data_IF_235160837790
#
_entry.id   IF_235160837790
#
_cell.length_a   1.000
_cell.length_b   1.000
_cell.length_c   1.000
_cell.angle_alpha   90.00
_cell.angle_beta   90.00
_cell.angle_gamma   90.00
#
_symmetry.space_group_name_H-M   'P 1'
#
loop_
_entity.id
_entity.type
_entity.pdbx_description
1 polymer ?
#
# COMPACT_ATOMS: atom_id res chain seq x y z
N UNK A 1 -18.37 9.15 18.83
CA UNK A 1 -16.88 8.53 18.90
C UNK A 1 -16.58 9.87 17.98
N UNK A 2 -14.99 10.28 18.95
CA UNK A 2 -14.18 11.06 18.10
C UNK A 2 -12.84 10.79 17.60
N UNK A 3 -12.10 10.43 16.57
CA UNK A 3 -11.36 9.51 15.74
C UNK A 3 -10.44 10.58 15.05
N UNK A 4 -9.03 10.76 15.88
CA UNK A 4 -7.94 11.35 14.84
C UNK A 4 -6.68 10.36 14.22
N UNK A 5 -6.44 10.64 13.18
CA UNK A 5 -5.75 10.09 12.74
C UNK A 5 -4.42 10.86 12.82
N UNK A 6 -3.04 10.14 12.23
CA UNK A 6 -2.14 10.93 12.19
C UNK A 6 -0.90 10.48 11.71
N UNK A 7 -0.99 11.10 10.19
CA UNK A 7 0.08 10.61 9.08
C UNK A 7 1.51 12.13 8.83
N UNK A 8 1.72 11.64 7.81
CA UNK A 8 3.40 12.24 7.84
C UNK A 8 2.88 13.72 6.50
N UNK A 9 1.38 13.30 5.31
CA UNK A 9 0.80 14.17 4.57
C UNK A 9 0.11 13.11 3.51
N UNK A 10 -1.09 14.39 2.79
CA UNK A 10 -2.29 13.92 1.71
C UNK A 10 -1.61 13.72 0.65
N UNK A 11 -0.61 14.67 0.35
CA UNK A 11 -0.55 14.88 -1.35
C UNK A 11 0.17 14.26 -1.90
N UNK A 12 0.75 13.07 -1.58
CA UNK A 12 1.27 11.66 -2.77
C UNK A 12 -0.25 10.89 -3.23
N UNK A 13 0.13 10.42 -4.54
CA UNK A 13 -0.72 9.89 -5.11
C UNK A 13 -0.79 8.33 -5.02
N UNK A 14 -0.63 7.84 -3.39
CA UNK A 14 -0.13 6.62 -3.01
C UNK A 14 -1.81 5.99 -2.47
N UNK A 15 -1.26 4.66 -2.52
CA UNK A 15 -2.61 3.39 -2.13
C UNK A 15 -3.09 3.69 -0.54
N UNK A 16 -2.00 4.11 -0.10
CA UNK A 16 -2.15 4.81 1.62
C UNK A 16 -2.88 5.95 2.02
N UNK A 17 -2.34 6.42 1.23
CA UNK A 17 -3.89 8.49 1.09
C UNK A 17 -4.60 7.99 0.45
N UNK A 18 -4.91 7.03 -0.31
CA UNK A 18 -6.21 7.13 -1.07
C UNK A 18 -7.02 5.93 -0.05
N UNK A 19 -6.36 5.02 0.43
CA UNK A 19 -7.00 4.31 1.74
C UNK A 19 -7.60 5.13 3.37
N UNK A 20 -6.76 5.76 3.29
CA UNK A 20 -6.97 6.87 4.73
C UNK A 20 -8.02 8.05 4.15
N UNK A 21 -8.17 8.59 3.54
CA UNK A 21 -9.04 9.65 2.81
C UNK A 21 -10.78 8.86 2.51
N UNK A 22 -10.35 7.74 1.53
CA UNK A 22 -11.95 6.90 1.57
C UNK A 22 -12.24 6.89 2.99
N UNK A 23 -11.44 6.09 3.92
CA UNK A 23 -12.31 5.72 5.43
C UNK A 23 -12.19 6.70 6.55
N UNK A 24 -11.97 7.62 6.03
CA UNK A 24 -11.69 9.20 6.78
C UNK A 24 -13.31 9.49 6.42
N UNK A 25 -13.70 9.47 4.65
CA UNK A 25 -14.90 10.17 4.94
C UNK A 25 -16.14 9.10 5.15
N UNK A 26 -15.85 7.51 4.58
CA UNK A 26 -16.73 6.63 4.93
C UNK A 26 -17.44 6.67 6.63
N UNK A 27 -16.12 6.97 7.81
CA UNK A 27 -16.88 6.69 9.09
C UNK A 27 -17.37 8.14 9.06
N UNK A 28 -16.92 9.33 8.61
CA UNK A 28 -17.72 10.75 8.94
C UNK A 28 -19.00 10.61 8.31
N UNK A 29 -19.37 9.89 7.38
CA UNK A 29 -20.73 10.16 6.44
C UNK A 29 -21.49 8.97 6.60
N UNK A 30 -20.93 7.86 7.01
CA UNK A 30 -21.62 6.49 7.19
C UNK A 30 -22.24 6.07 8.33
N UNK A 31 -21.00 6.39 9.19
CA UNK A 31 -21.01 6.09 11.00
C UNK A 31 -20.89 7.30 11.76
N UNK A 32 -21.38 8.52 11.12
CA UNK A 32 -21.57 9.83 11.69
C UNK A 32 -20.16 10.08 13.06
N UNK A 33 -19.15 9.51 12.76
CA UNK A 33 -17.89 9.73 13.69
C UNK A 33 -17.44 11.28 13.35
N UNK A 34 -16.72 11.54 13.88
CA UNK A 34 -15.70 13.20 14.50
C UNK A 34 -15.06 12.89 14.21
N UNK A 35 -14.15 13.16 12.59
CA UNK A 35 -13.30 12.13 12.28
C UNK A 35 -12.17 13.60 11.69
N UNK A 36 -10.86 13.49 12.43
CA UNK A 36 -9.92 14.75 12.58
C UNK A 36 -8.57 13.55 11.77
N UNK A 37 -8.08 14.28 10.54
CA UNK A 37 -6.63 14.06 9.92
C UNK A 37 -5.90 15.13 10.09
N UNK A 38 -4.60 15.12 11.07
CA UNK A 38 -3.58 15.34 11.42
C UNK A 38 -2.46 15.03 10.17
N UNK A 39 -2.31 15.78 9.26
CA UNK A 39 -1.10 16.30 8.22
C UNK A 39 0.43 17.12 8.68
N UNK A 40 1.35 16.05 9.08
CA UNK A 40 2.67 16.61 10.10
C UNK A 40 3.48 17.58 9.12
N UNK A 41 3.54 17.27 7.71
CA UNK A 41 4.63 18.02 6.70
C UNK A 41 3.64 18.72 5.31
N UNK A 42 2.58 18.51 5.28
CA UNK A 42 1.95 18.68 4.30
C UNK A 42 1.92 20.69 4.58
N UNK A 43 2.29 21.54 3.52
CA UNK A 43 1.88 23.10 3.48
C UNK A 43 0.12 23.13 3.76
N UNK A 44 0.43 24.58 3.97
CA UNK A 44 -1.17 24.77 4.13
C UNK A 44 -1.85 25.03 2.29
N UNK A 45 -1.20 25.22 1.44
CA UNK A 45 -1.20 26.09 -0.38
C UNK A 45 -1.55 24.35 -0.52
N UNK A 46 -0.84 23.29 -0.16
CA UNK A 46 -1.10 22.42 -0.55
C UNK A 46 -1.69 21.45 -0.97
N UNK A 47 -2.50 20.95 -2.19
CA UNK A 47 -4.16 20.45 -2.28
C UNK A 47 -3.57 18.81 -1.92
N UNK A 48 -4.90 17.68 -0.84
CA UNK A 48 -4.91 16.70 -1.07
C UNK A 48 -4.79 16.17 -2.15
N UNK A 49 -4.35 14.84 -2.40
CA UNK A 49 -4.16 13.89 -3.88
C UNK A 49 -6.06 13.08 -3.88
N UNK A 50 -6.53 12.91 -2.87
CA UNK A 50 -7.42 12.31 -2.84
C UNK A 50 -8.21 13.39 -2.39
N UNK A 51 -9.81 13.48 -2.66
CA UNK A 51 -10.96 14.13 -2.05
C UNK A 51 -11.53 13.92 -0.30
N UNK A 52 -11.24 14.87 0.12
CA UNK A 52 -11.97 14.75 1.47
C UNK A 52 -13.11 14.99 1.70
N UNK A 53 -14.21 14.40 2.43
CA UNK A 53 -15.50 14.78 2.76
C UNK A 53 -15.07 16.46 3.83
N UNK A 54 -16.78 17.05 3.53
CA UNK A 54 -16.64 18.61 4.49
C UNK A 54 -16.90 17.83 5.76
N UNK A 55 -17.70 16.65 5.90
CA UNK A 55 -17.49 16.26 7.48
C UNK A 55 -16.11 16.03 8.14
N UNK A 56 -15.32 15.63 7.40
CA UNK A 56 -13.65 15.87 7.48
C UNK A 56 -12.93 16.37 8.02
N UNK A 57 -12.34 16.78 9.38
CA UNK A 57 -11.40 17.55 9.63
C UNK A 57 -10.25 17.69 9.29
N UNK A 58 -9.96 18.22 8.88
CA UNK A 58 -8.06 18.38 8.42
C UNK A 58 -7.55 19.69 9.02
N UNK A 59 -6.37 19.05 9.94
CA UNK A 59 -4.94 19.72 10.27
C UNK A 59 -3.59 19.92 9.54
N UNK A 60 -3.53 20.68 9.22
CA UNK A 60 -1.84 20.86 8.62
C UNK A 60 -1.18 21.39 9.31
N UNK A 61 -0.32 20.86 10.17
CA UNK A 61 1.17 20.98 11.07
C UNK A 61 2.14 21.72 10.31
N UNK A 62 2.05 21.79 8.81
CA UNK A 62 2.80 22.18 7.86
C UNK A 62 4.82 22.55 8.72
N UNK A 63 4.82 21.56 9.24
CA UNK A 63 6.33 21.02 10.10
C UNK A 63 7.62 21.37 8.52
N UNK A 64 8.09 22.16 8.08
CA UNK A 64 9.08 21.94 7.20
C UNK A 64 10.23 20.43 7.78
N UNK A 65 9.97 19.11 7.95
CA UNK A 65 10.76 18.18 7.76
C UNK A 65 12.00 17.73 7.27
N UNK A 66 11.82 18.50 6.66
CA UNK A 66 12.73 17.83 5.06
C UNK A 66 13.59 19.40 5.28
N UNK A 67 13.56 20.63 5.74
CA UNK A 67 14.69 21.11 5.69
C UNK A 67 15.98 20.78 6.08
N UNK A 68 15.97 19.74 7.10
CA UNK A 68 17.04 19.17 7.71
C UNK A 68 17.99 18.84 6.25
N UNK A 69 18.25 18.42 5.16
CA UNK A 69 18.76 18.00 4.44
C UNK A 69 18.81 18.98 3.58
N UNK A 70 18.86 20.58 3.76
CA UNK A 70 20.00 21.53 3.44
C UNK A 70 20.97 21.49 4.05
N UNK A 71 21.00 20.93 5.08
CA UNK A 71 22.28 21.13 6.20
C UNK A 71 22.98 20.22 6.47
N UNK A 72 24.66 20.55 6.39
CA UNK A 72 25.58 19.13 6.06
C UNK A 72 26.29 19.03 7.92
N UNK A 73 26.20 17.64 8.36
CA UNK A 73 26.93 17.57 9.56
C UNK A 73 27.94 18.21 10.21
N UNK A 74 27.88 18.94 11.53
CA UNK A 74 27.16 18.27 12.54
C UNK A 74 25.83 19.22 12.51
N UNK A 75 25.52 20.66 11.71
CA UNK A 75 24.46 21.21 11.90
C UNK A 75 23.28 20.81 11.99
N UNK A 76 23.15 19.70 10.32
CA UNK A 76 21.80 18.94 10.10
C UNK A 76 21.50 18.12 11.46
N UNK A 77 22.18 17.64 12.43
CA UNK A 77 21.85 16.85 13.97
C UNK A 77 21.13 17.64 14.72
N UNK A 78 21.29 18.96 14.97
CA UNK A 78 20.68 19.88 15.69
C UNK A 78 19.87 20.47 15.15
N UNK A 79 19.69 20.47 13.72
CA UNK A 79 18.46 21.06 13.28
C UNK A 79 17.19 19.77 12.92
N UNK A 80 17.65 18.54 13.36
CA UNK A 80 16.79 17.28 13.15
C UNK A 80 15.98 17.46 14.74
N UNK A 81 17.14 17.59 15.77
CA UNK A 81 16.40 17.67 16.70
C UNK A 81 15.42 18.61 17.39
N UNK A 82 15.62 19.68 16.68
CA UNK A 82 15.03 20.68 16.90
C UNK A 82 13.60 20.82 16.19
N UNK A 83 13.51 20.10 14.79
CA UNK A 83 12.03 19.57 14.52
C UNK A 83 11.68 18.96 14.32
N UNK A 84 12.39 18.12 15.42
CA UNK A 84 11.32 16.66 15.93
C UNK A 84 10.72 17.10 17.16
N UNK A 85 11.40 18.14 17.83
CA UNK A 85 10.91 18.34 19.33
C UNK A 85 9.73 19.51 18.81
N UNK A 86 9.76 20.05 17.96
CA UNK A 86 8.91 21.24 17.05
C UNK A 86 7.50 20.16 16.76
N UNK A 87 7.68 18.93 16.07
CA UNK A 87 6.66 18.21 15.46
C UNK A 87 6.06 17.20 16.52
N UNK A 88 6.59 16.90 17.84
CA UNK A 88 6.48 16.49 18.81
C UNK A 88 5.19 17.48 19.70
N UNK A 89 5.96 18.35 19.83
CA UNK A 89 4.80 19.58 20.42
C UNK A 89 3.58 19.97 19.76
N UNK A 90 3.83 19.89 18.72
CA UNK A 90 2.36 20.34 17.73
C UNK A 90 1.67 19.18 17.61
N UNK A 91 1.87 17.77 17.27
CA UNK A 91 1.25 16.86 17.48
C UNK A 91 0.08 16.44 18.89
N UNK A 92 1.23 16.79 19.97
CA UNK A 92 0.63 16.78 21.36
C UNK A 92 -0.69 17.76 21.62
N UNK A 93 -0.31 18.81 21.30
CA UNK A 93 -0.89 20.23 21.32
C UNK A 93 -2.10 20.17 20.58
N UNK A 94 -2.53 19.31 19.07
CA UNK A 94 -3.29 19.54 18.60
C UNK A 94 -4.49 17.78 19.06
N UNK A 95 -4.00 17.07 19.31
CA UNK A 95 -4.39 15.64 19.85
C UNK A 95 -5.01 16.11 21.34
N UNK A 96 -4.35 17.04 22.12
CA UNK A 96 -5.09 17.58 23.51
C UNK A 96 -6.39 18.47 23.05
N UNK A 97 -6.32 19.35 22.55
CA UNK A 97 -7.10 20.21 21.97
C UNK A 97 -8.54 19.78 21.29
N UNK A 98 -8.44 18.63 20.47
CA UNK A 98 -9.25 17.84 20.21
C UNK A 98 -9.30 16.70 21.04
N UNK A 99 -8.95 16.50 22.33
CA UNK A 99 -9.47 15.40 23.45
C UNK A 99 -10.36 13.80 22.48
N UNK A 100 -9.46 13.00 21.66
CA UNK A 100 -10.74 11.96 20.94
C UNK A 100 -10.67 10.45 22.01
N UNK A 101 -11.28 10.28 21.44
CA UNK A 101 -11.75 8.65 21.97
C UNK A 101 -10.88 7.38 21.37
N UNK A 102 -10.37 7.94 20.01
CA UNK A 102 -9.32 7.06 19.04
C UNK A 102 -8.14 8.38 18.86
N UNK A 103 -6.96 7.53 19.09
CA UNK A 103 -5.70 8.29 18.33
C UNK A 103 -5.06 7.12 17.41
N UNK A 104 -5.35 7.19 16.01
CA UNK A 104 -4.38 6.21 15.38
C UNK A 104 -3.31 6.58 14.26
N UNK A 105 -2.39 6.13 14.61
CA UNK A 105 -0.98 6.06 14.10
C UNK A 105 -0.74 5.34 12.79
N UNK A 106 -0.86 6.25 11.70
CA UNK A 106 -0.67 5.98 10.06
C UNK A 106 1.02 5.14 9.76
N UNK A 107 1.01 4.36 8.94
CA UNK A 107 2.55 3.34 9.14
C UNK A 107 3.71 3.57 9.99
N UNK A 108 4.47 3.32 9.90
CA UNK A 108 5.76 3.44 10.68
C UNK A 108 6.01 4.86 10.98
N UNK A 109 5.52 6.13 10.47
CA UNK A 109 5.69 7.47 10.31
C UNK A 109 5.23 7.96 11.77
N UNK A 110 6.29 8.23 12.35
CA UNK A 110 6.50 8.54 13.96
C UNK A 110 5.44 7.43 15.11
N UNK A 111 5.18 6.55 14.65
CA UNK A 111 4.15 5.24 15.55
C UNK A 111 4.55 5.01 16.68
N UNK A 112 5.66 5.41 17.19
CA UNK A 112 6.55 5.23 18.32
C UNK A 112 6.02 6.64 19.47
N UNK A 113 6.82 7.71 18.80
CA UNK A 113 5.88 9.19 19.43
C UNK A 113 4.39 9.06 19.91
N UNK A 114 3.90 8.66 18.51
CA UNK A 114 1.79 8.45 18.92
C UNK A 114 1.67 7.15 19.72
N UNK A 115 2.02 6.27 19.73
CA UNK A 115 1.84 4.95 21.26
C UNK A 115 1.81 5.41 22.30
N UNK A 116 3.30 6.58 22.15
CA UNK A 116 4.03 7.23 23.63
C UNK A 116 2.73 8.45 24.30
N UNK A 117 1.84 8.65 23.68
CA UNK A 117 1.21 10.28 23.70
C UNK A 117 0.16 9.88 24.79
N UNK A 118 0.66 10.81 25.91
CA UNK A 118 -0.36 10.83 26.97
C UNK A 118 -1.72 11.43 26.74
N UNK A 119 -2.52 10.69 26.51
CA UNK A 119 -3.97 11.33 26.65
C UNK A 119 -5.04 9.87 26.95
N UNK A 120 -6.66 10.38 27.09
CA UNK A 120 -7.97 9.13 27.54
C UNK A 120 -7.66 8.61 26.17
N UNK A 121 -7.20 8.84 24.89
CA UNK A 121 -7.54 8.29 23.72
C UNK A 121 -7.02 6.56 23.74
N UNK A 122 -7.65 5.73 23.26
CA UNK A 122 -6.73 4.66 22.98
C UNK A 122 -6.10 4.47 21.65
N UNK A 123 -5.03 4.17 21.94
CA UNK A 123 -3.97 4.06 20.31
C UNK A 123 -3.67 3.01 19.69
N UNK A 124 -4.33 3.26 18.26
CA UNK A 124 -3.67 2.42 17.21
C UNK A 124 -3.01 2.38 16.04
N UNK A 125 -2.03 1.31 16.01
CA UNK A 125 -0.95 1.64 15.19
C UNK A 125 -1.63 0.80 13.69
N UNK A 126 -1.65 1.68 12.56
CA UNK A 126 -2.36 1.23 11.04
C UNK A 126 -1.13 0.89 10.46
N UNK A 127 -0.70 -0.55 10.61
CA UNK A 127 0.36 -0.75 9.16
C UNK A 127 0.19 -0.58 7.66
N UNK A 128 0.54 0.34 6.71
CA UNK A 128 0.29 0.28 5.58
C UNK A 128 1.51 -0.32 4.62
N UNK A 129 2.68 -0.31 5.58
CA UNK A 129 3.74 -1.22 5.29
C UNK A 129 3.87 -2.20 6.29
N UNK A 130 4.51 -3.38 5.49
CA UNK A 130 4.90 -4.83 6.17
C UNK A 130 6.20 -4.27 7.13
N UNK A 131 6.25 -4.22 8.44
CA UNK A 131 7.25 -4.71 9.36
C UNK A 131 8.89 -4.82 8.90
N UNK A 132 8.93 -6.21 8.09
CA UNK A 132 9.53 -6.28 7.17
C UNK A 132 10.89 -5.31 6.53
N UNK A 133 9.82 -4.75 5.79
CA UNK A 133 10.63 -3.85 5.06
C UNK A 133 10.91 -2.08 5.59
N UNK A 134 10.66 -1.91 6.33
CA UNK A 134 11.25 -1.30 7.62
C UNK A 134 12.73 -1.25 8.38
N UNK A 135 12.39 -2.52 8.20
CA UNK A 135 13.67 -3.18 8.37
C UNK A 135 15.01 -3.90 7.30
N UNK A 136 14.51 -3.74 5.68
CA UNK A 136 15.78 -4.03 4.33
C UNK A 136 15.88 -2.75 3.97
N UNK A 137 15.19 -1.76 4.16
CA UNK A 137 15.41 -0.58 3.14
C UNK A 137 16.33 0.00 3.79
N UNK A 138 16.70 0.01 4.71
CA UNK A 138 18.23 0.82 5.40
C UNK A 138 19.76 0.41 5.05
N UNK A 139 19.65 -1.15 5.05
CA UNK A 139 21.08 -2.18 4.81
C UNK A 139 21.86 -1.63 3.82
N UNK A 140 21.37 -1.26 2.75
CA UNK A 140 22.43 -1.07 1.68
C UNK A 140 23.70 -0.18 1.44
N UNK A 141 24.12 0.70 2.38
CA UNK A 141 25.03 1.58 2.44
C UNK A 141 25.86 1.62 3.62
N UNK A 142 25.88 1.22 4.79
CA UNK A 142 26.24 1.17 5.92
C UNK A 142 27.52 0.66 6.76
N UNK A 143 28.25 0.87 7.40
CA UNK A 143 29.45 0.66 7.54
C UNK A 143 29.10 -0.64 8.95
N UNK A 144 29.90 -1.28 9.30
CA UNK A 144 28.91 -2.75 10.56
C UNK A 144 28.51 -2.19 11.94
N UNK A 145 29.32 -0.90 12.12
CA UNK A 145 28.99 -0.12 13.50
C UNK A 145 27.42 0.39 12.96
N UNK A 146 27.23 0.96 11.82
CA UNK A 146 26.13 2.09 11.99
C UNK A 146 24.35 0.78 11.54
N UNK A 147 25.15 -0.40 11.11
CA UNK A 147 24.42 -1.04 11.11
C UNK A 147 23.84 -1.90 12.38
N UNK A 148 24.60 -2.40 12.84
CA UNK A 148 24.30 -2.67 14.40
C UNK A 148 23.51 -1.59 15.47
N UNK A 149 24.01 -0.24 15.06
CA UNK A 149 23.20 0.59 15.63
C UNK A 149 21.81 0.57 15.15
N UNK A 150 21.74 1.04 13.77
CA UNK A 150 20.38 0.61 13.55
C UNK A 150 19.74 -0.43 13.09
N UNK A 151 20.01 -1.21 13.80
CA UNK A 151 19.52 -2.88 14.26
C UNK A 151 18.73 -2.66 15.73
N UNK A 152 19.58 -2.42 16.72
CA UNK A 152 18.94 -1.72 17.79
C UNK A 152 18.17 -1.19 18.27
N UNK A 153 18.25 0.01 17.47
CA UNK A 153 17.46 1.28 17.40
C UNK A 153 15.96 0.91 16.72
N UNK A 154 16.24 0.13 16.01
CA UNK A 154 14.39 -0.30 15.16
C UNK A 154 14.03 -1.24 16.12
N UNK A 155 14.98 -2.45 16.98
CA UNK A 155 14.38 -3.27 17.98
C UNK A 155 13.57 -2.57 18.98
N UNK A 156 14.36 -0.84 19.77
CA UNK A 156 13.66 -0.26 20.24
C UNK A 156 12.50 0.14 19.59
N UNK A 157 12.37 1.02 18.81
CA UNK A 157 11.35 1.25 17.96
C UNK A 157 10.01 0.61 18.19
N UNK A 158 10.63 -0.35 17.82
CA UNK A 158 8.74 -1.42 17.48
C UNK A 158 8.57 -2.11 18.71
N UNK A 159 9.76 -2.00 19.69
CA UNK A 159 9.18 -2.24 21.04
C UNK A 159 8.42 -1.79 21.42
N UNK A 160 9.24 -0.29 21.55
CA UNK A 160 7.88 0.93 22.12
C UNK A 160 6.26 0.98 21.56
N UNK A 161 6.61 0.85 20.05
CA UNK A 161 4.84 0.37 19.56
C UNK A 161 4.44 -0.80 20.17
N UNK A 162 5.09 -1.91 20.28
CA UNK A 162 4.08 -3.10 20.77
C UNK A 162 3.89 -3.07 22.36
N UNK A 163 4.66 -2.58 23.30
CA UNK A 163 4.40 -2.00 24.83
C UNK A 163 3.25 -0.82 24.26
N UNK A 164 3.14 0.08 23.90
CA UNK A 164 2.32 1.11 24.00
C UNK A 164 1.08 1.28 23.20
N UNK A 165 0.64 1.18 21.98
CA UNK A 165 -0.48 0.49 21.45
C UNK A 165 -0.79 -0.03 22.30
N UNK A 166 -2.54 0.10 21.99
CA UNK A 166 -3.40 -0.79 22.47
C UNK A 166 -3.89 -1.76 21.37
N UNK A 167 -4.13 -1.73 19.68
CA UNK A 167 -4.17 -2.31 18.84
C UNK A 167 -3.31 -1.99 18.17
N UNK A 168 -2.46 -2.82 17.06
CA UNK A 168 -1.94 -2.78 16.23
C UNK A 168 -2.66 -3.41 14.87
N UNK A 169 -3.37 -2.53 13.79
CA UNK A 169 -3.51 -3.01 12.65
C UNK A 169 -2.71 -3.24 11.47
N UNK A 170 -2.73 -5.15 11.28
CA UNK A 170 -1.64 -4.73 9.87
C UNK A 170 -2.84 -5.68 8.80
N UNK A 171 -2.55 -5.46 7.54
CA UNK A 171 -3.02 -5.65 6.22
C UNK A 171 -3.05 -7.20 6.26
N UNK A 172 -2.26 -7.71 6.07
CA UNK A 172 -2.14 -9.43 6.53
C UNK A 172 -2.22 -10.28 7.39
N UNK A 173 -2.06 -11.65 7.77
CA UNK A 173 -1.83 -12.44 8.22
C UNK A 173 -0.42 -12.77 8.45
N UNK A 174 0.46 -12.77 7.50
CA UNK A 174 2.24 -12.36 7.24
C UNK A 174 2.69 -11.83 8.26
N UNK A 175 2.17 -10.40 7.97
CA UNK A 175 2.50 -9.43 8.98
C UNK A 175 2.33 -9.19 9.94
N UNK A 176 1.34 -9.47 10.56
CA UNK A 176 0.81 -9.90 11.91
C UNK A 176 2.01 -11.02 13.07
N UNK A 177 2.20 -11.84 12.17
CA UNK A 177 3.17 -12.92 12.79
C UNK A 177 4.54 -12.14 12.94
N UNK A 178 4.89 -11.29 12.73
CA UNK A 178 5.77 -9.86 12.74
C UNK A 178 5.68 -9.40 13.87
N UNK A 179 4.22 -9.25 14.71
CA UNK A 179 4.08 -8.23 15.91
C UNK A 179 3.63 -9.10 16.73
N UNK A 180 4.75 -9.97 17.41
CA UNK A 180 4.69 -11.28 18.66
C UNK A 180 4.39 -11.05 20.11
N UNK A 181 4.50 -9.64 20.09
CA UNK A 181 4.88 -8.62 21.51
C UNK A 181 3.61 -7.73 21.49
N UNK A 182 2.98 -7.14 20.47
CA UNK A 182 1.98 -6.45 20.85
C UNK A 182 0.74 -6.84 21.90
N UNK A 183 0.15 -6.08 22.45
CA UNK A 183 -1.13 -6.31 23.13
C UNK A 183 -2.40 -7.00 22.14
N UNK A 184 -2.47 -6.31 21.28
CA UNK A 184 -3.40 -6.61 20.97
C UNK A 184 -3.27 -6.63 19.08
N UNK A 185 -3.60 -7.33 18.33
CA UNK A 185 -3.01 -7.54 16.77
C UNK A 185 -4.76 -7.78 15.81
N UNK A 186 -4.62 -7.51 15.06
CA UNK A 186 -6.00 -7.07 14.58
C UNK A 186 -5.53 -7.09 12.93
N UNK A 187 -6.03 -8.20 11.98
CA UNK A 187 -6.03 -8.26 10.55
C UNK A 187 -7.25 -7.59 9.94
N UNK A 188 -6.58 -6.32 9.21
CA UNK A 188 -7.82 -5.52 8.76
C UNK A 188 -7.43 -5.28 6.81
N UNK A 189 -7.84 -5.76 5.89
CA UNK A 189 -7.22 -5.81 4.58
C UNK A 189 -7.60 -4.35 4.09
N UNK A 190 -6.69 -3.61 3.33
CA UNK A 190 -7.36 -2.42 2.66
C UNK A 190 -8.58 -3.35 2.14
N UNK A 191 -9.13 -2.44 1.97
CA UNK A 191 -10.56 -2.21 0.41
C UNK A 191 -10.71 -1.61 -1.08
N UNK A 192 -11.21 -1.12 -1.99
CA UNK A 192 -10.83 -0.92 -2.82
C UNK A 192 -12.45 -0.08 -3.68
N UNK A 193 -12.60 0.97 -3.49
CA UNK A 193 -13.80 1.62 -3.75
C UNK A 193 -13.79 1.83 -5.52
N UNK A 194 -12.67 1.35 -5.99
CA UNK A 194 -12.93 1.54 -7.60
C UNK A 194 -14.56 1.16 -8.35
N UNK A 195 -14.69 2.35 -8.98
CA UNK A 195 -15.97 1.95 -9.62
C UNK A 195 -15.61 1.29 -10.91
N UNK A 196 -16.68 0.31 -10.65
CA UNK A 196 -16.36 -0.81 -11.81
C UNK A 196 -17.74 -0.37 -12.78
N UNK A 197 -17.61 0.66 -14.02
CA UNK A 197 -18.34 0.48 -15.34
C UNK A 197 -18.71 -0.65 -15.93
N UNK A 198 -17.60 -1.60 -16.49
CA UNK A 198 -17.95 -2.75 -17.26
C UNK A 198 -16.91 -3.64 -16.69
N UNK A 199 -17.15 -5.15 -16.72
CA UNK A 199 -16.75 -6.57 -16.09
C UNK A 199 -15.60 -6.55 -17.95
N UNK A 200 -14.83 -7.46 -17.33
CA UNK A 200 -13.73 -7.77 -18.54
C UNK A 200 -14.14 -8.77 -19.19
N UNK A 201 -14.13 -9.00 -20.69
CA UNK A 201 -14.90 -10.06 -21.48
C UNK A 201 -13.74 -10.96 -21.22
N UNK A 202 -12.28 -10.72 -20.86
CA UNK A 202 -11.11 -11.98 -21.03
C UNK A 202 -10.70 -12.10 -22.17
N UNK A 203 -11.60 -11.50 -23.24
CA UNK A 203 -11.15 -11.78 -24.87
C UNK A 203 -10.20 -11.23 -25.27
N UNK A 204 -9.46 -10.01 -24.95
CA UNK A 204 -8.65 -9.10 -25.57
C UNK A 204 -7.43 -9.69 -25.73
N UNK A 205 -6.28 -9.72 -26.52
CA UNK A 205 -4.90 -10.56 -26.36
C UNK A 205 -4.12 -9.77 -25.59
N UNK A 206 -4.45 -8.68 -24.35
CA UNK A 206 -3.66 -7.70 -23.41
C UNK A 206 -3.86 -8.22 -21.51
N UNK A 207 -2.08 -8.25 -21.82
CA UNK A 207 -1.87 -8.43 -20.29
C UNK A 207 -1.46 -7.07 -20.05
N UNK A 208 -2.09 -6.60 -18.62
CA UNK A 208 -2.16 -5.48 -17.94
C UNK A 208 -0.79 -5.46 -16.72
N UNK A 209 -0.09 -4.77 -16.37
CA UNK A 209 0.75 -4.65 -14.97
C UNK A 209 0.56 -3.00 -14.79
N UNK A 210 -0.17 -2.50 -13.70
CA UNK A 210 0.37 -1.02 -12.86
C UNK A 210 0.82 -1.20 -11.82
N UNK A 211 1.88 -0.05 -11.76
CA UNK A 211 2.07 0.25 -10.40
C UNK A 211 3.39 1.73 -10.95
N UNK A 212 4.14 1.91 -9.65
CA UNK A 212 5.64 2.91 -9.76
C UNK A 212 6.50 2.19 -10.71
N UNK A 213 6.63 2.96 -11.23
CA UNK A 213 8.20 2.72 -12.15
C UNK A 213 9.26 2.19 -11.11
N UNK A 214 9.31 1.53 -9.93
CA UNK A 214 10.39 1.19 -9.08
C UNK A 214 10.70 0.02 -8.53
N UNK A 215 12.27 0.08 -8.38
CA UNK A 215 12.73 -1.30 -8.20
C UNK A 215 11.62 -2.24 -7.61
N UNK A 216 10.75 -2.05 -6.45
CA UNK A 216 10.32 -2.77 -5.72
C UNK A 216 9.43 -3.65 -6.50
N UNK A 217 8.57 -2.77 -7.43
CA UNK A 217 7.76 -3.48 -7.99
C UNK A 217 8.08 -4.99 -9.23
N UNK A 218 9.31 -4.55 -9.74
CA UNK A 218 10.27 -5.71 -10.48
C UNK A 218 9.40 -5.70 -11.66
N UNK A 219 9.55 -4.72 -12.64
CA UNK A 219 9.59 -4.62 -13.95
C UNK A 219 10.51 -4.89 -14.54
N UNK A 220 11.45 -5.00 -14.35
CA UNK A 220 12.89 -5.74 -14.99
C UNK A 220 12.88 -7.02 -15.30
N UNK A 221 12.68 -7.88 -14.36
CA UNK A 221 12.02 -9.23 -14.28
C UNK A 221 10.71 -9.30 -15.01
N UNK A 222 9.67 -8.88 -15.11
CA UNK A 222 8.29 -8.83 -15.76
C UNK A 222 8.76 -8.51 -17.33
N UNK A 223 9.86 -7.63 -18.01
CA UNK A 223 9.95 -7.42 -19.16
C UNK A 223 11.02 -8.54 -19.67
N UNK A 224 11.66 -9.55 -18.86
CA UNK A 224 12.41 -11.23 -19.21
C UNK A 224 11.65 -12.02 -19.39
N UNK A 225 10.30 -12.17 -18.64
CA UNK A 225 9.10 -12.85 -18.65
C UNK A 225 8.60 -12.46 -20.02
N UNK A 226 8.23 -11.51 -20.44
CA UNK A 226 7.26 -10.86 -21.21
C UNK A 226 8.17 -11.25 -22.55
N UNK A 227 9.59 -11.22 -22.89
CA UNK A 227 10.41 -11.52 -24.10
C UNK A 227 10.12 -12.62 -24.39
N UNK A 228 9.92 -14.26 -23.67
CA UNK A 228 9.69 -15.41 -23.51
C UNK A 228 8.61 -15.59 -23.97
N UNK A 229 7.19 -15.49 -23.20
CA UNK A 229 5.76 -15.11 -23.39
C UNK A 229 5.60 -14.79 -24.87
N UNK A 230 6.19 -13.44 -24.95
CA UNK A 230 5.93 -12.63 -27.02
C UNK A 230 6.62 -14.00 -27.82
N UNK A 231 7.36 -14.34 -27.85
CA UNK A 231 7.66 -15.30 -28.88
C UNK A 231 7.01 -16.39 -28.95
N UNK A 232 5.97 -16.66 -28.01
CA UNK A 232 5.21 -17.94 -28.21
C UNK A 232 3.74 -17.39 -28.60
N UNK A 233 3.48 -16.21 -28.15
CA UNK A 233 2.60 -15.56 -28.32
C UNK A 233 2.51 -13.88 -29.29
N UNK A 234 2.84 -13.65 -29.94
CA UNK A 234 3.55 -12.62 -30.64
C UNK A 234 2.01 -11.64 -30.93
N UNK A 235 1.07 -12.29 -30.98
CA UNK A 235 -0.43 -11.23 -31.15
C UNK A 235 -0.82 -11.04 -29.51
N UNK A 236 -0.32 -11.18 -28.26
CA UNK A 236 -0.77 -10.61 -27.56
C UNK A 236 0.21 -9.98 -27.27
N UNK A 237 0.02 -8.32 -25.94
CA UNK A 237 0.11 -7.29 -26.04
C UNK A 237 0.29 -7.15 -24.06
N UNK A 238 1.70 -6.86 -23.84
CA UNK A 238 1.48 -5.75 -22.46
C UNK A 238 1.70 -5.27 -22.15
N UNK A 239 0.48 -4.58 -21.62
CA UNK A 239 0.50 -2.64 -21.35
C UNK A 239 1.00 -2.32 -19.63
N UNK A 240 2.26 -1.62 -19.47
CA UNK A 240 2.27 -1.46 -18.21
C UNK A 240 1.95 -0.07 -17.71
N UNK A 241 1.30 -0.03 -16.79
CA UNK A 241 0.52 1.99 -16.36
C UNK A 241 1.44 2.22 -15.56
N UNK A 242 2.16 3.38 -15.19
CA UNK A 242 2.82 3.75 -14.38
C UNK A 242 3.98 4.80 -14.54
N UNK A 243 4.46 5.67 -13.06
CA UNK A 243 5.76 6.67 -13.68
C UNK A 243 6.46 6.02 -12.43
N UNK A 244 7.81 6.70 -12.95
CA UNK A 244 8.77 6.71 -11.65
C UNK A 244 10.43 6.08 -12.22
N UNK A 245 11.10 6.27 -11.23
CA UNK A 245 13.03 6.76 -11.42
C UNK A 245 13.33 5.05 -12.48
N UNK A 246 12.74 4.19 -12.78
CA UNK A 246 13.56 3.23 -13.48
C UNK A 246 12.53 3.38 -15.00
N UNK A 247 11.40 4.34 -15.37
CA UNK A 247 10.92 4.41 -16.97
C UNK A 247 12.04 4.43 -18.51
N UNK A 248 13.46 4.99 -17.97
CA UNK A 248 14.32 5.32 -18.96
C UNK A 248 15.27 3.69 -18.92
N UNK A 249 15.13 3.63 -18.23
CA UNK A 249 15.85 2.05 -18.08
C UNK A 249 15.27 1.47 -18.57
N UNK A 250 14.02 0.93 -18.35
CA UNK A 250 12.67 -0.32 -18.50
C UNK A 250 12.63 -0.42 -19.99
N UNK A 251 12.71 1.11 -20.53
CA UNK A 251 12.21 1.79 -21.76
C UNK A 251 13.69 1.18 -22.85
N UNK A 252 14.84 1.40 -22.36
CA UNK A 252 16.10 0.85 -22.94
C UNK A 252 16.47 -0.95 -22.97
N UNK A 253 15.89 -0.99 -21.82
CA UNK A 253 15.84 -2.85 -21.64
C UNK A 253 14.98 -3.33 -22.78
N UNK A 254 13.26 -2.52 -23.19
CA UNK A 254 12.59 -3.26 -23.75
C UNK A 254 13.28 -3.16 -25.65
N UNK A 255 13.82 -2.24 -25.59
CA UNK A 255 14.19 -1.21 -27.20
C UNK A 255 15.75 -2.33 -27.18
N UNK A 256 16.76 -2.51 -26.70
CA UNK A 256 17.63 -3.95 -26.32
C UNK A 256 17.09 -4.67 -26.87
N UNK A 257 16.33 -5.43 -25.72
CA UNK A 257 15.65 -6.82 -26.31
C UNK A 257 14.89 -7.03 -27.49
N UNK A 258 14.61 -5.68 -28.14
CA UNK A 258 13.62 -5.78 -29.98
C UNK A 258 12.40 -6.39 -29.53
N UNK A 259 11.58 -5.92 -28.18
CA UNK A 259 10.14 -6.17 -27.62
C UNK A 259 9.21 -5.65 -28.64
N UNK A 260 8.29 -5.80 -28.84
CA UNK A 260 7.42 -5.04 -29.61
C UNK A 260 6.24 -4.74 -29.42
N UNK A 261 6.04 -6.22 -28.82
CA UNK A 261 4.49 -6.00 -27.99
C UNK A 261 4.22 -5.98 -26.64
N UNK A 262 5.26 -4.53 -26.06
CA UNK A 262 5.02 -4.28 -24.59
C UNK A 262 4.96 -2.67 -24.92
N UNK A 263 4.14 -2.30 -23.97
CA UNK A 263 4.48 -0.68 -24.00
C UNK A 263 4.11 0.05 -22.39
N UNK A 264 4.96 0.65 -22.21
CA UNK A 264 4.97 1.67 -20.95
C UNK A 264 3.95 3.16 -21.34
N UNK A 265 3.02 2.84 -20.45
CA UNK A 265 2.21 4.11 -20.65
C UNK A 265 2.41 5.14 -19.51
N UNK A 266 1.87 6.36 -19.45
CA UNK A 266 1.97 7.00 -17.77
C UNK A 266 0.91 6.80 -17.30
N UNK A 267 1.09 7.06 -16.13
CA UNK A 267 -0.36 7.11 -14.92
C UNK A 267 -1.72 7.74 -15.69
N UNK A 268 -2.66 6.81 -15.52
CA UNK A 268 -4.04 7.14 -15.85
C UNK A 268 -5.33 7.16 -14.80
N UNK A 269 -6.14 8.09 -15.32
CA UNK A 269 -7.05 8.50 -14.36
C UNK A 269 -8.46 7.74 -14.35
N UNK A 270 -8.61 6.46 -15.02
CA UNK A 270 -9.21 6.09 -15.41
C UNK A 270 -8.46 4.40 -15.76
N UNK A 271 -7.93 4.18 -14.29
CA UNK A 271 -7.62 3.21 -15.02
C UNK A 271 -8.50 1.34 -14.85
N UNK A 272 -9.57 2.25 -14.22
CA UNK A 272 -10.99 1.23 -14.38
C UNK A 272 -11.16 0.80 -15.85
N UNK A 273 -10.74 1.80 -16.96
CA UNK A 273 -11.15 0.86 -17.98
C UNK A 273 -9.86 0.01 -19.02
N UNK A 274 -9.46 0.46 -18.19
CA UNK A 274 -7.60 -0.20 -18.62
C UNK A 274 -7.77 -1.98 -17.97
N UNK A 275 -8.13 -1.91 -16.73
CA UNK A 275 -8.55 -3.31 -16.67
C UNK A 275 -9.84 -3.91 -17.07
N UNK A 276 -10.88 -2.55 -17.50
CA UNK A 276 -12.06 -3.89 -18.31
C UNK A 276 -11.45 -4.62 -19.64
N UNK A 277 -10.90 -3.53 -20.27
CA UNK A 277 -9.97 -4.24 -21.70
C UNK A 277 -8.92 -5.23 -21.22
N UNK A 278 -8.55 -5.33 -20.40
CA UNK A 278 -7.38 -6.31 -19.88
C UNK A 278 -8.22 -7.51 -20.07
N UNK A 279 -7.45 -9.30 -20.26
CA UNK A 279 -7.61 -10.20 -19.87
C UNK A 279 -6.90 -11.16 -18.61
N UNK A 280 -5.56 -10.53 -18.98
CA UNK A 280 -4.78 -10.76 -18.04
C UNK A 280 -4.26 -10.24 -16.98
N UNK A 281 -4.11 -9.80 -15.86
CA UNK A 281 -3.25 -8.80 -14.71
C UNK A 281 -2.52 -9.48 -14.22
N UNK A 282 -0.79 -8.57 -14.41
CA UNK A 282 0.21 -9.56 -13.99
C UNK A 282 1.27 -8.91 -13.10
N UNK A 283 1.51 -9.66 -11.70
CA UNK A 283 2.36 -8.52 -10.56
C UNK A 283 4.25 -9.03 -10.56
N UNK A 284 5.14 -8.16 -10.67
CA UNK A 284 6.11 -9.42 -10.30
C UNK A 284 7.01 -8.23 -9.38
N UNK A 285 6.43 -8.22 -8.32
CA UNK A 285 7.00 -7.34 -7.24
C UNK A 285 7.82 -7.94 -6.57
N UNK A 286 8.69 -7.27 -5.88
CA UNK A 286 9.92 -8.04 -4.43
C UNK A 286 8.96 -8.32 -3.35
N UNK A 287 8.42 -6.91 -3.06
CA UNK A 287 7.24 -7.13 -1.87
C UNK A 287 6.24 -6.35 -2.25
N UNK A 288 5.25 -6.45 -1.62
CA UNK A 288 3.44 -5.26 -1.15
C UNK A 288 4.23 -5.57 0.38
N UNK A 289 2.76 -4.04 0.38
CA UNK A 289 2.21 -3.76 1.81
C UNK A 289 0.66 -4.65 1.43
N UNK A 290 0.00 -4.78 0.64
CA UNK A 290 -1.29 -5.21 0.02
C UNK A 290 -1.45 -5.86 -1.30
N UNK A 291 -0.58 -5.15 -2.46
CA UNK A 291 -0.65 -5.26 -3.53
C UNK A 291 -2.86 -4.84 -3.83
N UNK A 292 -2.85 -3.29 -3.44
CA UNK A 292 -4.55 -3.21 -4.18
C UNK A 292 -4.57 -3.34 -5.43
N UNK A 293 -3.62 -2.74 -6.52
CA UNK A 293 -3.76 -3.07 -7.87
C UNK A 293 -4.18 -4.99 -8.15
N UNK A 294 -4.15 -6.08 -7.16
CA UNK A 294 -4.71 -7.25 -7.65
C UNK A 294 -6.07 -6.82 -7.88
N UNK A 295 -6.51 -6.83 -6.04
CA UNK A 295 -7.60 -6.17 -5.86
C UNK A 295 -8.59 -5.41 -6.77
N UNK A 296 -7.69 -4.77 -7.12
CA UNK A 296 -8.60 -3.60 -8.28
C UNK A 296 -8.47 -4.78 -9.81
N UNK A 297 -7.81 -5.39 -9.92
CA UNK A 297 -8.20 -6.44 -11.52
C UNK A 297 -8.96 -7.57 -10.88
N UNK A 298 -9.84 -8.01 -9.58
CA UNK A 298 -10.17 -9.06 -9.24
C UNK A 298 -11.45 -8.07 -9.43
N UNK A 299 -12.02 -7.07 -8.59
CA UNK A 299 -13.13 -6.33 -8.91
C UNK A 299 -13.56 -5.87 -10.91
N UNK A 300 -12.55 -6.46 -11.69
CA UNK A 300 -13.29 -5.78 -13.39
C UNK A 300 -12.84 -7.37 -13.62
N UNK A 301 -12.64 -8.48 -13.03
CA UNK A 301 -13.01 -9.86 -13.21
C UNK A 301 -11.97 -10.28 -14.27
N UNK A 302 -11.00 -9.82 -13.78
CA UNK A 302 -9.39 -9.86 -14.40
C UNK A 302 -8.56 -10.51 -13.39
N UNK A 303 -8.18 -12.17 -14.25
CA UNK A 303 -7.00 -13.15 -13.43
C UNK A 303 -6.24 -12.41 -13.54
N UNK A 304 -5.46 -12.83 -12.20
CA UNK A 304 -4.22 -12.41 -12.49
C UNK A 304 -3.18 -13.68 -11.88
N UNK A 305 -1.93 -12.97 -12.57
CA UNK A 305 -0.36 -14.27 -12.24
C UNK A 305 0.40 -13.38 -11.32
N UNK A 306 0.68 -13.77 -10.23
CA UNK A 306 1.63 -12.42 -9.33
C UNK A 306 2.78 -13.62 -8.62
N UNK A 307 3.62 -13.53 -8.40
CA UNK A 307 4.57 -13.48 -7.65
C UNK A 307 4.31 -13.69 -6.17
N UNK A 308 4.15 -14.58 -5.34
CA UNK A 308 4.08 -14.71 -4.14
C UNK A 308 5.01 -14.07 -2.58
N UNK A 309 4.98 -12.62 -3.15
CA UNK A 309 6.66 -11.97 -2.45
C UNK A 309 5.59 -11.68 -1.36
N UNK A 310 6.92 -11.39 -0.20
CA UNK A 310 6.16 -11.00 1.08
C UNK A 310 5.11 -9.95 1.21
N UNK A 311 3.72 -10.38 1.79
CA UNK A 311 2.68 -9.74 2.77
C UNK A 311 1.61 -9.74 1.43
N UNK A 312 1.81 -9.27 0.46
CA UNK A 312 0.34 -8.74 -0.42
C UNK A 312 -0.30 -9.78 -0.82
N UNK A 313 0.39 -10.24 -2.29
CA UNK A 313 -0.49 -11.31 -3.12
C UNK A 313 -1.89 -12.54 -2.68
N UNK A 314 -0.93 -13.60 -1.29
CA UNK A 314 -1.37 -14.48 -1.03
C UNK A 314 -2.79 -14.04 0.06
N UNK A 315 -2.52 -12.85 0.38
CA UNK A 315 -4.14 -12.15 1.18
C UNK A 315 -5.18 -12.17 0.22
N UNK A 316 -4.86 -11.69 -1.18
CA UNK A 316 -6.02 -11.47 -2.14
C UNK A 316 -6.03 -12.37 -3.24
N UNK A 317 -5.46 -13.21 -3.94
CA UNK A 317 -5.32 -14.46 -4.75
C UNK A 317 -6.05 -15.50 -4.20
N UNK A 318 -6.52 -16.22 -4.42
CA UNK A 318 -6.85 -17.69 -4.09
C UNK A 318 -6.29 -18.13 -5.31
N UNK A 319 -5.22 -18.68 -4.93
CA UNK A 319 -4.59 -19.69 -5.83
C UNK A 319 -5.41 -20.63 -6.61
N UNK A 320 -5.24 -21.17 -7.97
CA UNK A 320 -5.62 -21.74 -8.73
C UNK A 320 -7.24 -21.65 -8.79
N UNK A 321 -7.57 -20.29 -8.74
CA UNK A 321 -9.37 -20.36 -8.41
C UNK A 321 -9.59 -18.98 -9.39
N UNK A 322 -8.94 -17.68 -8.74
CA UNK A 322 -9.18 -16.54 -9.11
C UNK A 322 -7.60 -16.03 -9.90
N UNK A 323 -6.70 -16.89 -10.10
CA UNK A 323 -5.00 -16.52 -10.81
C UNK A 323 -4.05 -17.95 -10.07
N UNK A 324 -3.24 -17.10 -10.12
CA UNK A 324 -1.90 -17.92 -10.07
C UNK A 324 -0.78 -16.82 -8.98
N UNK A 325 -0.37 -17.90 -7.86
CA UNK A 325 0.51 -17.39 -7.15
C UNK A 325 1.67 -18.18 -7.47
N UNK A 326 2.82 -17.69 -7.74
CA UNK A 326 3.64 -18.22 -7.92
C UNK A 326 5.06 -17.58 -6.95
N UNK A 327 5.76 -19.15 -6.70
CA UNK A 327 7.13 -18.48 -5.50
C UNK A 327 7.94 -17.62 -5.91
N UNK A 328 8.04 -16.70 -5.11
CA UNK A 328 9.04 -15.58 -5.81
C UNK A 328 10.37 -15.82 -6.39
N UNK A 329 10.43 -15.20 -7.49
CA UNK A 329 12.11 -15.51 -8.41
C UNK A 329 11.45 -17.14 -9.17
N UNK A 330 10.22 -17.93 -9.44
CA UNK A 330 10.24 -18.84 -9.60
C UNK A 330 9.90 -18.39 -11.55
N UNK A 331 10.61 -18.04 -12.07
CA UNK A 331 10.08 -17.68 -13.59
C UNK A 331 9.76 -18.43 -14.72
N UNK A 332 10.45 -20.04 -14.65
CA UNK A 332 9.73 -20.81 -15.60
C UNK A 332 8.19 -20.71 -15.17
N UNK A 333 8.21 -21.34 -13.76
CA UNK A 333 6.52 -21.40 -13.55
C UNK A 333 5.39 -20.32 -13.70
N UNK A 334 5.96 -18.93 -13.81
CA UNK A 334 5.67 -17.76 -13.59
C UNK A 334 5.16 -18.01 -15.38
N UNK A 335 5.92 -18.16 -16.28
CA UNK A 335 5.69 -17.79 -17.57
C UNK A 335 4.55 -19.18 -18.04
N UNK A 336 4.77 -20.51 -17.37
CA UNK A 336 4.07 -21.90 -17.60
C UNK A 336 2.58 -21.32 -17.43
N UNK A 337 2.05 -20.49 -16.06
CA UNK A 337 0.83 -19.90 -15.48
C UNK A 337 0.27 -19.44 -16.97
N UNK A 338 1.66 -18.14 -17.08
CA UNK A 338 1.16 -16.89 -17.81
C UNK A 338 0.53 -17.39 -19.68
N UNK A 339 1.07 -18.56 -19.94
CA UNK A 339 0.94 -19.12 -21.15
C UNK A 339 -0.51 -19.94 -21.03
N UNK A 340 -0.61 -20.61 -19.51
CA UNK A 340 -1.94 -21.39 -19.55
C UNK A 340 -3.30 -20.51 -19.65
N UNK A 341 -3.01 -19.16 -18.52
CA UNK A 341 -3.94 -18.62 -19.28
C UNK A 341 -4.16 -17.70 -20.80
N UNK A 342 -3.05 -17.41 -20.95
CA UNK A 342 -3.11 -16.60 -22.60
C UNK A 342 -3.43 -18.15 -23.82
N UNK A 343 -3.13 -19.44 -23.31
CA UNK A 343 -4.26 -19.98 -24.34
C UNK A 343 -5.10 -20.44 -24.10
N UNK A 344 -6.40 -20.78 -22.71
CA UNK A 344 -7.06 -20.94 -22.36
C UNK A 344 -8.24 -19.87 -22.26
N UNK A 345 -9.31 -20.09 -23.01
CA UNK A 345 -10.08 -18.89 -22.88
C UNK A 345 -11.27 -19.38 -21.93
N UNK A 346 -11.25 -20.36 -21.69
CA UNK A 346 -12.45 -20.87 -21.11
C UNK A 346 -11.93 -20.81 -19.44
N UNK A 347 -11.14 -21.01 -18.88
CA UNK A 347 -9.72 -21.02 -18.42
C UNK A 347 -9.98 -19.29 -17.24
N UNK A 348 -9.74 -18.31 -18.29
CA UNK A 348 -9.60 -17.16 -18.38
C UNK A 348 -11.01 -16.72 -17.68
N UNK A 349 -12.41 -17.21 -17.86
CA UNK A 349 -13.60 -16.77 -17.74
C UNK A 349 -13.85 -17.24 -16.55
N UNK A 350 -13.38 -18.63 -16.16
CA UNK A 350 -13.52 -18.98 -14.53
C UNK A 350 -13.21 -18.91 -14.14
N UNK A 351 -11.50 -18.12 -13.73
CA UNK A 351 -11.36 -17.30 -12.84
C UNK A 351 -11.63 -16.16 -12.46
N UNK A 352 -12.27 -15.56 -14.17
CA UNK A 352 -12.51 -13.96 -14.13
C UNK A 352 -13.80 -14.05 -12.86
N UNK A 353 -15.12 -15.09 -13.41
CA UNK A 353 -15.97 -15.03 -12.12
C UNK A 353 -15.88 -15.48 -10.58
N UNK A 354 -14.60 -16.08 -10.44
CA UNK A 354 -14.05 -15.93 -9.11
C UNK A 354 -13.72 -15.04 -8.63
N UNK A 355 -12.97 -14.02 -9.60
CA UNK A 355 -11.85 -12.88 -8.92
C UNK A 355 -13.13 -12.12 -8.36
N UNK A 356 -14.46 -12.27 -9.42
CA UNK A 356 -15.65 -11.00 -9.16
C UNK A 356 -15.83 -11.23 -7.69
N UNK A 357 -16.47 -12.94 -7.44
CA UNK A 357 -16.17 -13.32 -5.92
C UNK A 357 -15.23 -13.00 -5.01
N UNK A 358 -14.54 -13.69 -5.24
CA UNK A 358 -13.22 -13.17 -4.25
C UNK A 358 -13.36 -11.53 -4.13
N UNK A 359 -13.28 -10.85 -4.54
CA UNK A 359 -13.23 -9.17 -4.44
C UNK A 359 -14.43 -8.49 -3.25
N UNK A 360 -15.18 -9.21 -3.12
CA UNK A 360 -16.84 -8.93 -2.67
C UNK A 360 -15.76 -8.92 -0.91
N UNK A 361 -14.72 -9.71 -0.55
CA UNK A 361 -14.61 -9.70 0.44
C UNK A 361 -13.78 -8.22 1.16
N UNK A 362 -13.53 -7.73 0.32
CA UNK A 362 -12.91 -6.53 0.28
C UNK A 362 -13.63 -5.15 -0.45
N UNK A 363 -15.12 -5.30 -0.46
CA UNK A 363 -15.68 -4.48 0.03
C UNK A 363 -15.76 -3.28 0.98
N UNK A 364 -15.72 -2.06 0.42
CA UNK A 364 -15.41 -0.83 1.74
C UNK A 364 -16.82 -1.15 2.85
N UNK A 365 -17.43 -1.62 2.70
CA UNK A 365 -18.90 -2.04 3.67
C UNK A 365 -18.32 -2.88 5.02
N UNK A 366 -17.71 -3.94 4.02
CA UNK A 366 -17.54 -5.10 4.87
C UNK A 366 -16.56 -5.14 5.46
N UNK A 367 -15.29 -4.52 4.73
CA UNK A 367 -13.92 -4.10 5.57
C UNK A 367 -14.16 -2.90 6.96
N UNK A 368 -14.63 -1.87 6.69
CA UNK A 368 -15.24 -0.97 7.23
C UNK A 368 -16.29 -1.53 8.61
N UNK A 369 -16.60 -2.54 8.38
CA UNK A 369 -17.33 -3.23 9.65
C UNK A 369 -16.50 -4.07 10.59
N UNK A 370 -15.37 -4.40 9.82
CA UNK A 370 -14.57 -4.73 10.47
C UNK A 370 -13.24 -4.10 11.35
N UNK A 371 -13.81 -2.73 10.71
CA UNK A 371 -12.80 -1.52 11.58
C UNK A 371 -13.82 -0.71 13.04
N UNK A 372 -15.22 -0.74 12.62
CA UNK A 372 -16.22 -0.35 13.55
C UNK A 372 -15.86 -1.46 14.74
N UNK A 373 -16.15 -2.68 14.73
CA UNK A 373 -15.90 -3.83 15.65
C UNK A 373 -14.93 -3.43 16.23
N UNK A 374 -13.59 -3.05 16.01
CA UNK A 374 -12.23 -2.78 16.66
C UNK A 374 -12.47 -1.71 17.41
N UNK A 375 -13.10 -0.71 16.90
CA UNK A 375 -13.19 0.54 17.78
C UNK A 375 -14.45 0.45 18.81
N UNK A 376 -15.64 -0.02 18.79
CA UNK A 376 -16.29 -0.38 19.49
C UNK A 376 -15.69 -1.08 21.06
N UNK A 377 -15.14 -2.35 20.79
CA UNK A 377 -14.24 -3.60 21.09
C UNK A 377 -13.02 -2.40 22.23
N UNK A 378 -12.43 -1.39 21.51
CA UNK A 378 -11.41 -0.54 22.90
C UNK A 378 -11.55 0.17 23.51
N UNK A 379 -12.88 0.47 23.31
CA UNK A 379 -13.74 1.92 23.68
C UNK A 379 -14.34 1.40 25.15
N UNK A 380 -15.19 0.09 24.92
CA UNK A 380 -15.63 -0.79 26.07
C UNK A 380 -14.94 -1.21 27.35
N UNK A 381 -13.57 -1.37 27.09
CA UNK A 381 -12.14 -2.13 28.00
C UNK A 381 -11.62 -0.91 28.39
#
# INVERSE_FOLDING_TARGET
>A
MTIVYVMESLVPKGGTERIISEKANYLAEQYKYNVYIITCTQQQDQPNAFQLSSSVHQIKLAIPYYSQYCYKYPKRFFVKLSINKKLKEAIIEAVQQINPDILIGIGHYKADLISSIKCRAKKIIECHEARFFTQSGMANHQNVLSKLFTKFYRKLYFRTIERKADVIVTLTEGDKLLWNKAKRIEVIPNFSNIQVSQISSCHSKRVIAVGRLSWEKGYDRLIDIWELVSRKSPDWQLDIFGEGELEKNLSYKIAKKHINNITIHPTTNNISSEFSKSSICVMTSYYEGFALVLLEALKHGVPCVAYDCPFGPASIIEDNRCGYLIDNGNTSLFIEKLNLLIENKTLRKEFSQAAIERAKAFDIDVVMKKWKEVFEKICIT
#
